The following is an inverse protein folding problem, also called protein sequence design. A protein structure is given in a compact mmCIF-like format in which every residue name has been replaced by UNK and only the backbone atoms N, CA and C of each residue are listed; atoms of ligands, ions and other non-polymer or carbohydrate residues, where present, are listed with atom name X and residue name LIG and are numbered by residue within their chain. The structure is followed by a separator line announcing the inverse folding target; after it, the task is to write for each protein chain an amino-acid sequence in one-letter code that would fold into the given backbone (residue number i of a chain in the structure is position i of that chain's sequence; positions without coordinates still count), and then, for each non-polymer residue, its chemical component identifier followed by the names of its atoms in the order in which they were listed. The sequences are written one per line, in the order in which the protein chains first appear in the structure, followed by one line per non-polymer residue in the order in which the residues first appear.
data_IF_965881908056
#
_entry.id   IF_965881908056
#
_cell.length_a   1.000
_cell.length_b   1.000
_cell.length_c   1.000
_cell.angle_alpha   90.00
_cell.angle_beta   90.00
_cell.angle_gamma   90.00
#
_symmetry.space_group_name_H-M   'P 1'
#
loop_
_entity.id
_entity.type
_entity.pdbx_description
1 polymer ?
#
# COMPACT_ATOMS: atom_id res chain seq x y z
N UNK A 1 -17.83 -36.62 39.69
CA UNK A 1 -18.83 -36.75 38.79
C UNK A 1 -19.64 -35.58 38.49
N UNK A 2 -20.20 -35.27 36.94
CA UNK A 2 -20.31 -35.77 35.73
C UNK A 2 -20.29 -34.87 34.57
N UNK A 3 -19.44 -34.67 33.73
CA UNK A 3 -20.08 -35.50 32.27
C UNK A 3 -21.84 -34.35 32.02
N UNK A 4 -21.85 -33.54 31.30
CA UNK A 4 -23.04 -33.70 30.14
C UNK A 4 -22.42 -33.00 28.97
N UNK A 5 -22.45 -33.34 28.01
CA UNK A 5 -22.36 -33.08 26.37
C UNK A 5 -23.50 -32.20 26.33
N UNK A 6 -23.32 -30.94 25.38
CA UNK A 6 -24.46 -30.72 24.44
C UNK A 6 -23.52 -29.60 23.43
N UNK A 7 -23.51 -31.63 22.54
CA UNK A 7 -23.74 -30.93 20.56
C UNK A 7 -24.45 -29.42 20.61
N UNK A 8 -23.73 -28.57 19.23
CA UNK A 8 -24.53 -27.32 18.57
C UNK A 8 -24.54 -28.06 17.52
N UNK A 9 -25.86 -28.64 16.63
CA UNK A 9 -26.49 -29.23 15.34
C UNK A 9 -26.27 -27.68 14.84
N UNK A 10 -25.61 -28.01 13.03
CA UNK A 10 -25.99 -27.01 12.03
C UNK A 10 -27.26 -26.99 11.50
N UNK A 11 -28.10 -25.93 11.41
CA UNK A 11 -29.38 -25.66 10.35
C UNK A 11 -29.17 -25.91 9.20
N UNK A 12 -29.87 -27.23 8.85
CA UNK A 12 -30.30 -27.45 7.46
C UNK A 12 -31.94 -26.92 7.09
N UNK A 13 -31.91 -26.10 6.02
CA UNK A 13 -33.35 -26.36 5.22
C UNK A 13 -34.75 -26.11 5.65
N UNK A 14 -35.50 -24.39 5.49
CA UNK A 14 -36.60 -25.03 4.08
C UNK A 14 -37.04 -23.64 3.77
N UNK A 15 -37.07 -23.60 2.02
CA UNK A 15 -38.03 -23.06 1.49
C UNK A 15 -38.67 -21.64 1.91
N UNK A 16 -39.06 -20.67 1.20
CA UNK A 16 -40.55 -20.47 0.46
C UNK A 16 -40.14 -19.17 -1.02
N UNK A 17 -40.74 -19.98 -1.89
CA UNK A 17 -40.46 -18.52 -3.67
C UNK A 17 -41.66 -17.41 -3.01
N UNK A 18 -41.12 -16.55 -4.18
CA UNK A 18 -42.97 -16.09 -4.72
C UNK A 18 -41.92 -15.56 -6.68
N UNK A 19 -42.61 -15.87 -7.29
CA UNK A 19 -42.97 -15.47 -8.68
C UNK A 19 -43.04 -14.10 -9.06
N UNK A 20 -42.92 -13.31 -10.24
CA UNK A 20 -43.09 -13.21 -11.63
C UNK A 20 -43.94 -12.20 -11.39
N UNK A 21 -44.05 -10.90 -12.89
CA UNK A 21 -44.21 -11.27 -13.94
C UNK A 21 -43.71 -10.25 -15.01
N UNK A 22 -43.45 -10.16 -15.89
CA UNK A 22 -43.84 -9.58 -17.06
C UNK A 22 -43.81 -8.11 -17.12
N UNK A 23 -43.87 -7.14 -18.37
CA UNK A 23 -42.98 -7.47 -19.88
C UNK A 23 -42.82 -6.14 -20.45
N UNK A 24 -42.22 -6.48 -21.94
CA UNK A 24 -42.30 -5.17 -22.57
C UNK A 24 -40.91 -4.41 -23.56
N UNK A 25 -40.80 -4.72 -24.40
CA UNK A 25 -40.13 -3.93 -25.34
C UNK A 25 -39.07 -3.89 -25.87
N UNK A 26 -37.93 -4.33 -26.58
CA UNK A 26 -36.76 -3.40 -27.67
C UNK A 26 -36.59 -2.65 -28.32
N UNK A 27 -36.37 -1.37 -28.69
CA UNK A 27 -36.19 -0.80 -29.49
C UNK A 27 -34.65 -0.69 -29.58
N UNK A 28 -34.10 -1.24 -30.74
CA UNK A 28 -32.58 -0.99 -31.07
C UNK A 28 -32.40 0.72 -31.62
N UNK A 29 -32.43 2.02 -31.07
CA UNK A 29 -31.73 3.23 -31.76
C UNK A 29 -30.28 3.10 -31.68
N UNK A 30 -29.91 2.94 -32.78
CA UNK A 30 -27.99 3.23 -33.06
C UNK A 30 -27.89 4.76 -33.11
N UNK A 31 -27.72 5.75 -32.03
CA UNK A 31 -27.02 7.25 -31.96
C UNK A 31 -25.53 6.79 -31.49
N UNK A 32 -24.81 7.13 -32.19
CA UNK A 32 -23.50 7.55 -31.64
C UNK A 32 -23.27 7.94 -30.23
N UNK A 33 -23.03 7.27 -29.11
CA UNK A 33 -23.13 8.37 -28.06
C UNK A 33 -21.39 8.85 -27.63
N UNK A 34 -21.61 9.85 -28.06
CA UNK A 34 -20.28 10.89 -27.56
C UNK A 34 -19.48 10.99 -26.50
N UNK A 35 -19.12 9.96 -25.83
CA UNK A 35 -19.01 10.20 -24.37
C UNK A 35 -18.08 11.31 -24.43
N UNK A 36 -18.76 12.66 -23.99
CA UNK A 36 -18.13 13.77 -23.44
C UNK A 36 -17.44 13.08 -22.02
N UNK A 37 -16.19 13.07 -21.76
CA UNK A 37 -15.63 12.62 -20.46
C UNK A 37 -15.59 14.37 -20.49
N UNK A 38 -16.21 14.73 -19.34
CA UNK A 38 -15.71 15.71 -18.96
C UNK A 38 -15.19 15.61 -17.96
N UNK A 39 -13.70 16.54 -17.88
CA UNK A 39 -12.19 16.45 -16.76
C UNK A 39 -13.07 16.96 -15.62
N UNK A 40 -12.42 15.66 -14.38
CA UNK A 40 -12.47 16.07 -13.27
C UNK A 40 -12.90 17.37 -12.68
N UNK A 41 -13.63 18.09 -12.06
CA UNK A 41 -14.13 18.82 -11.69
C UNK A 41 -12.79 19.70 -10.31
N UNK A 42 -12.28 18.66 -10.13
CA UNK A 42 -11.22 19.02 -9.31
C UNK A 42 -10.31 19.81 -9.99
N UNK A 43 -9.84 20.21 -11.27
CA UNK A 43 -9.09 20.25 -11.85
C UNK A 43 -9.35 21.98 -11.87
N UNK A 44 -10.55 22.17 -12.46
CA UNK A 44 -10.89 23.61 -12.59
C UNK A 44 -11.02 24.65 -11.27
N UNK A 45 -11.25 24.09 -10.48
CA UNK A 45 -11.17 24.65 -8.88
C UNK A 45 -9.77 25.26 -8.40
N UNK A 46 -8.41 24.16 -8.85
CA UNK A 46 -7.73 24.35 -8.45
C UNK A 46 -6.73 25.66 -9.64
N UNK A 47 -7.24 25.55 -10.87
CA UNK A 47 -7.15 26.42 -11.70
C UNK A 47 -7.50 27.93 -11.95
N UNK A 48 -8.81 27.94 -11.27
CA UNK A 48 -9.97 29.20 -10.88
C UNK A 48 -9.08 29.92 -10.03
N UNK A 49 -8.55 28.98 -8.73
CA UNK A 49 -8.18 29.71 -7.25
C UNK A 49 -7.06 30.05 -7.77
N UNK A 50 -5.82 29.82 -8.43
CA UNK A 50 -4.37 30.31 -8.94
C UNK A 50 -4.91 31.80 -9.59
N UNK A 51 -5.41 31.48 -10.87
CA UNK A 51 -5.51 32.87 -11.76
C UNK A 51 -5.52 34.11 -10.81
N UNK A 52 -6.56 33.36 -9.62
CA UNK A 52 -7.54 34.79 -8.92
C UNK A 52 -5.95 35.46 -7.87
N UNK A 53 -5.45 33.87 -7.15
CA UNK A 53 -4.08 34.65 -6.19
C UNK A 53 -3.19 35.65 -7.13
N UNK A 54 -3.00 35.33 -8.57
CA UNK A 54 -1.57 35.57 -9.19
C UNK A 54 -2.45 37.24 -9.99
N UNK A 55 -3.77 37.23 -9.76
CA UNK A 55 -4.73 38.53 -10.23
C UNK A 55 -4.34 39.52 -9.00
N UNK A 56 -4.58 38.91 -8.00
CA UNK A 56 -4.25 39.62 -6.69
C UNK A 56 -3.33 39.84 -6.42
N UNK A 57 -2.20 39.20 -6.14
CA UNK A 57 -0.75 39.64 -6.23
C UNK A 57 0.11 40.33 -7.03
N UNK A 58 -0.41 40.62 -8.29
CA UNK A 58 -0.10 41.55 -9.26
C UNK A 58 -1.06 42.80 -8.87
N UNK A 59 -2.29 42.97 -8.57
CA UNK A 59 -2.73 44.49 -7.72
C UNK A 59 -1.62 44.91 -6.84
N UNK A 60 -1.70 44.28 -5.77
CA UNK A 60 -1.24 44.41 -4.23
C UNK A 60 0.16 44.78 -4.96
N UNK A 61 0.88 44.29 -5.84
CA UNK A 61 2.27 44.51 -6.42
C UNK A 61 2.10 46.00 -7.09
N UNK A 62 1.40 46.08 -7.85
CA UNK A 62 1.16 47.70 -8.47
C UNK A 62 0.49 48.60 -7.71
N UNK A 63 -0.57 48.80 -7.16
CA UNK A 63 -1.89 49.64 -6.47
C UNK A 63 -1.17 49.89 -5.29
N UNK A 64 -0.36 48.70 -4.06
CA UNK A 64 0.17 48.71 -3.09
C UNK A 64 1.46 49.50 -2.77
N UNK A 65 2.12 49.22 -3.69
CA UNK A 65 3.84 49.61 -3.79
C UNK A 65 4.00 51.53 -4.60
N UNK A 66 5.07 52.15 -3.80
CA UNK A 66 5.73 53.40 -4.95
C UNK A 66 6.40 53.04 -5.77
N UNK A 67 6.96 53.80 -7.14
CA UNK A 67 7.66 52.92 -8.14
C UNK A 67 9.21 53.13 -7.11
N UNK A 68 9.75 53.92 -6.53
CA UNK A 68 10.73 53.73 -5.74
C UNK A 68 11.17 52.68 -4.79
N UNK A 69 9.67 51.83 -4.15
CA UNK A 69 9.89 50.44 -3.54
C UNK A 69 9.47 49.86 -4.44
N UNK A 70 9.26 49.59 -5.34
CA UNK A 70 9.08 48.19 -6.59
C UNK A 70 10.44 48.20 -7.39
N UNK A 71 11.26 49.41 -7.64
CA UNK A 71 12.42 49.00 -8.14
C UNK A 71 13.18 48.30 -6.67
N UNK A 72 13.43 48.78 -5.70
CA UNK A 72 14.05 47.61 -4.39
C UNK A 72 13.83 46.62 -4.47
N UNK A 73 12.57 46.47 -4.24
CA UNK A 73 11.91 45.12 -4.61
C UNK A 73 12.60 44.23 -5.69
N UNK A 74 12.22 44.83 -6.98
CA UNK A 74 12.45 44.06 -8.12
C UNK A 74 14.57 44.00 -8.05
N UNK A 75 15.41 44.93 -7.21
CA UNK A 75 16.98 44.46 -7.07
C UNK A 75 16.81 43.69 -6.39
N UNK A 76 16.09 43.65 -5.05
CA UNK A 76 16.61 41.89 -4.06
C UNK A 76 16.17 41.31 -4.65
N UNK A 77 14.79 40.56 -5.93
CA UNK A 77 14.20 39.54 -6.19
C UNK A 77 15.10 38.99 -7.22
N UNK A 78 16.12 39.78 -8.13
CA UNK A 78 17.02 39.39 -8.89
C UNK A 78 18.41 38.43 -8.40
N UNK A 79 18.65 38.72 -7.00
CA UNK A 79 19.30 37.80 -6.54
C UNK A 79 18.48 36.25 -6.09
N UNK A 80 17.39 36.17 -6.36
CA UNK A 80 16.82 34.76 -5.98
C UNK A 80 16.02 33.55 -7.25
N UNK A 81 16.79 34.40 -8.46
CA UNK A 81 16.46 33.62 -10.00
C UNK A 81 17.19 32.64 -10.02
N UNK A 82 18.20 32.10 -8.86
CA UNK A 82 18.52 30.76 -9.50
C UNK A 82 17.85 29.42 -8.98
N UNK A 83 16.97 29.09 -10.34
CA UNK A 83 16.52 27.85 -10.35
C UNK A 83 17.07 26.29 -10.00
N UNK A 84 18.27 26.32 -10.51
CA UNK A 84 19.55 25.85 -10.21
C UNK A 84 19.47 25.16 -8.51
N UNK A 85 19.02 25.79 -7.40
CA UNK A 85 19.05 25.42 -6.04
C UNK A 85 17.89 24.81 -5.75
N UNK A 86 16.79 25.31 -6.48
CA UNK A 86 15.34 24.75 -6.36
C UNK A 86 15.25 23.18 -7.08
N UNK A 87 16.19 23.24 -8.09
CA UNK A 87 16.24 22.05 -8.57
C UNK A 87 17.12 20.95 -7.99
N UNK A 88 18.06 21.73 -7.03
CA UNK A 88 18.69 20.69 -6.15
C UNK A 88 18.31 20.15 -4.82
N UNK A 89 17.29 21.14 -4.51
CA UNK A 89 16.60 20.91 -2.81
C UNK A 89 15.06 19.68 -3.59
N UNK A 90 14.30 19.76 -4.65
CA UNK A 90 13.36 18.85 -5.03
C UNK A 90 14.65 17.77 -5.48
N UNK A 91 15.36 17.68 -6.62
CA UNK A 91 16.28 16.64 -6.66
C UNK A 91 16.75 15.44 -5.24
N UNK A 92 16.97 16.24 -3.91
CA UNK A 92 17.14 15.92 -2.41
C UNK A 92 15.99 15.13 -1.79
N UNK A 93 14.98 16.25 -2.61
CA UNK A 93 13.94 15.49 -1.71
C UNK A 93 13.08 14.08 -2.55
N UNK A 94 13.05 13.99 -3.77
CA UNK A 94 12.87 13.07 -4.78
C UNK A 94 13.90 11.97 -4.01
N UNK A 95 14.97 11.96 -4.28
CA UNK A 95 15.96 11.12 -3.57
C UNK A 95 15.76 10.52 -2.29
N UNK A 96 15.36 11.39 -1.05
CA UNK A 96 14.94 10.65 -0.07
C UNK A 96 13.51 9.96 -0.31
N UNK A 97 12.54 9.97 -1.03
CA UNK A 97 11.19 9.76 -1.08
C UNK A 97 11.86 8.09 -1.58
N UNK A 98 12.20 8.04 -2.45
CA UNK A 98 12.61 7.02 -3.12
C UNK A 98 13.75 5.83 -2.31
N UNK A 99 14.47 6.69 -1.34
CA UNK A 99 15.19 5.89 -0.51
C UNK A 99 14.40 4.70 0.64
N UNK A 100 13.07 6.15 1.09
CA UNK A 100 11.99 5.55 1.96
C UNK A 100 11.49 4.35 1.36
N UNK A 101 11.32 4.50 -0.14
CA UNK A 101 10.15 3.59 -1.05
C UNK A 101 10.79 2.07 -0.57
N UNK A 102 12.49 2.25 -1.29
CA UNK A 102 13.30 1.09 -1.17
C UNK A 102 13.02 0.18 0.29
N UNK A 103 13.64 1.11 1.74
CA UNK A 103 13.57 0.93 2.42
C UNK A 103 12.74 0.07 3.38
N UNK A 104 10.95 0.56 3.18
CA UNK A 104 9.94 -0.29 3.10
C UNK A 104 9.55 -1.54 2.34
N UNK A 105 10.09 -1.25 0.90
CA UNK A 105 10.37 -2.95 0.13
C UNK A 105 11.24 -3.92 0.91
N UNK A 106 12.09 -3.30 1.32
CA UNK A 106 13.30 -4.20 1.99
C UNK A 106 12.88 -5.16 3.20
N UNK A 107 11.34 -4.64 3.52
CA UNK A 107 11.06 -5.03 5.24
C UNK A 107 9.72 -5.94 5.27
N UNK A 108 9.12 -5.83 3.43
CA UNK A 108 8.17 -6.57 3.20
C UNK A 108 8.80 -8.48 3.69
N UNK A 109 7.54 -8.67 4.36
CA UNK A 109 8.13 -10.13 5.36
C UNK A 109 8.16 -11.03 4.01
N UNK A 110 9.18 -11.83 3.98
CA UNK A 110 9.11 -13.11 3.50
C UNK A 110 8.53 -13.92 3.84
N UNK A 111 7.40 -15.06 3.38
CA UNK A 111 6.72 -16.14 3.70
C UNK A 111 7.85 -17.34 3.32
N UNK A 112 8.27 -17.28 2.22
CA UNK A 112 8.60 -18.24 1.63
C UNK A 112 10.15 -19.16 2.13
N UNK A 113 10.56 -18.32 2.78
CA UNK A 113 11.77 -18.89 3.54
C UNK A 113 11.09 -19.56 4.81
N UNK A 114 9.96 -19.20 5.28
CA UNK A 114 9.03 -19.81 6.67
C UNK A 114 8.45 -21.48 5.94
N UNK A 115 7.96 -21.08 4.73
CA UNK A 115 7.50 -22.23 4.18
C UNK A 115 8.13 -23.33 3.75
N UNK A 116 9.31 -22.91 3.31
CA UNK A 116 10.37 -24.37 3.56
C UNK A 116 10.83 -25.11 4.48
N UNK A 117 10.89 -23.96 5.70
CA UNK A 117 11.52 -24.63 7.01
C UNK A 117 10.23 -25.37 7.46
N UNK A 118 8.81 -24.74 7.38
CA UNK A 118 7.94 -25.39 8.11
C UNK A 118 7.57 -27.00 7.20
N UNK A 119 7.97 -26.59 6.13
CA UNK A 119 7.74 -28.05 5.33
C UNK A 119 8.27 -29.18 5.55
N UNK A 120 10.10 -28.82 5.76
CA UNK A 120 10.80 -29.81 5.88
C UNK A 120 10.77 -30.12 7.45
N UNK A 121 10.76 -28.95 8.60
CA UNK A 121 10.93 -29.26 9.91
C UNK A 121 9.82 -29.92 10.41
N UNK A 122 8.49 -29.96 10.19
CA UNK A 122 7.27 -30.26 10.44
C UNK A 122 7.16 -31.78 9.54
N UNK A 123 6.54 -32.85 10.50
CA UNK A 123 5.90 -34.21 9.58
C UNK A 123 4.75 -33.86 9.35
N UNK A 124 3.87 -33.36 10.09
CA UNK A 124 2.26 -33.41 9.96
C UNK A 124 1.95 -32.04 9.11
N UNK A 125 1.16 -32.65 8.03
CA UNK A 125 0.73 -31.24 6.81
C UNK A 125 -0.47 -30.47 7.72
N UNK A 126 -0.78 -31.03 8.15
CA UNK A 126 -2.33 -30.26 9.23
C UNK A 126 -1.64 -29.22 10.16
N UNK A 127 -0.74 -29.47 10.52
CA UNK A 127 -0.27 -28.43 11.97
C UNK A 127 0.87 -27.57 10.55
N UNK A 128 1.66 -27.87 9.82
CA UNK A 128 2.67 -26.86 8.59
C UNK A 128 1.20 -25.62 8.02
N UNK A 129 0.40 -26.61 7.79
CA UNK A 129 -0.67 -25.48 7.34
C UNK A 129 -1.50 -24.85 8.08
N UNK A 130 -1.73 -25.21 9.73
CA UNK A 130 -2.00 -24.37 10.74
C UNK A 130 -1.30 -23.35 10.91
N UNK A 131 0.53 -23.61 10.95
CA UNK A 131 1.57 -22.19 11.00
C UNK A 131 1.28 -21.34 10.00
N UNK A 132 1.42 -22.05 8.91
CA UNK A 132 1.80 -20.54 7.80
C UNK A 132 0.21 -19.82 7.63
N UNK A 133 -0.66 -20.54 8.23
CA UNK A 133 -1.67 -19.66 7.98
C UNK A 133 -1.99 -18.54 9.20
N UNK A 134 -1.09 -19.13 10.07
CA UNK A 134 -1.11 -17.90 11.36
C UNK A 134 0.28 -16.67 10.65
N UNK A 135 0.81 -17.09 10.01
CA UNK A 135 2.23 -16.45 9.31
C UNK A 135 1.31 -15.71 8.34
N UNK A 136 0.69 -15.91 7.75
CA UNK A 136 -0.23 -15.44 6.52
C UNK A 136 -1.05 -14.57 7.03
N UNK A 137 -2.02 -14.49 8.25
CA UNK A 137 -2.39 -13.80 9.15
C UNK A 137 -2.34 -12.87 9.84
N UNK A 138 -1.46 -13.04 10.28
CA UNK A 138 -0.10 -11.64 11.17
C UNK A 138 -0.09 -10.54 10.07
N UNK A 139 0.60 -11.42 8.37
CA UNK A 139 0.99 -10.33 7.39
C UNK A 139 -0.41 -9.40 6.89
N UNK A 140 -1.19 -9.76 6.49
CA UNK A 140 -2.72 -9.50 6.63
C UNK A 140 -3.17 -8.29 7.20
N UNK A 141 -2.88 -8.82 8.81
CA UNK A 141 -3.57 -7.93 9.78
C UNK A 141 -2.83 -6.39 9.52
N UNK A 142 -0.94 -6.61 9.35
CA UNK A 142 -0.50 -5.69 9.09
C UNK A 142 -0.71 -4.74 7.67
N UNK A 143 -0.86 -5.43 7.26
CA UNK A 143 -1.28 -4.66 5.66
C UNK A 143 -2.58 -4.24 5.78
N UNK A 144 -3.90 -4.72 6.48
CA UNK A 144 -4.98 -4.03 6.80
C UNK A 144 -4.92 -2.69 7.67
N UNK A 145 -3.70 -2.39 8.46
CA UNK A 145 -3.28 -1.76 9.06
C UNK A 145 -3.00 -0.69 8.19
N UNK A 146 -1.89 -0.90 7.36
CA UNK A 146 -1.21 0.00 6.21
C UNK A 146 -2.14 0.71 5.45
N UNK A 147 -2.92 -0.16 4.50
CA UNK A 147 -3.72 0.30 3.35
C UNK A 147 -5.17 0.20 3.51
N UNK A 148 -6.00 0.78 3.72
CA UNK A 148 -7.61 0.88 3.71
C UNK A 148 -8.21 0.26 2.45
N UNK A 149 -7.42 0.07 1.59
CA UNK A 149 -7.97 -0.84 0.71
C UNK A 149 -7.99 -2.19 0.83
N UNK A 150 -6.94 -2.72 1.43
CA UNK A 150 -6.93 -3.76 2.32
C UNK A 150 -7.79 -4.13 2.81
N UNK A 151 -7.78 -3.52 3.87
CA UNK A 151 -8.86 -3.63 5.23
C UNK A 151 -10.07 -3.61 4.54
N UNK A 152 -10.82 -2.77 3.58
CA UNK A 152 -12.04 -2.41 2.75
C UNK A 152 -12.13 -4.45 2.18
N UNK A 153 -11.41 -4.72 1.88
CA UNK A 153 -11.48 -6.15 1.05
C UNK A 153 -11.63 -7.13 1.67
N UNK A 154 -10.51 -6.91 2.98
CA UNK A 154 -10.87 -8.18 3.67
C UNK A 154 -12.39 -8.05 4.45
N UNK A 155 -12.82 -6.90 4.88
CA UNK A 155 -14.42 -6.89 5.22
C UNK A 155 -14.95 -6.91 4.05
N UNK A 156 -15.36 -6.63 3.24
CA UNK A 156 -16.18 -7.35 1.90
C UNK A 156 -15.84 -8.50 1.28
N UNK A 157 -15.04 -9.61 2.19
CA UNK A 157 -14.48 -10.91 1.92
C UNK A 157 -15.82 -11.62 2.82
N UNK A 158 -16.45 -11.21 3.95
CA UNK A 158 -17.02 -11.74 4.68
C UNK A 158 -18.20 -12.33 4.04
N UNK A 159 -18.57 -11.85 2.37
CA UNK A 159 -19.86 -12.71 1.73
C UNK A 159 -18.86 -13.69 0.51
N UNK A 160 -17.57 -13.80 0.61
CA UNK A 160 -17.08 -14.46 -0.20
C UNK A 160 -16.32 -15.98 0.31
N UNK A 161 -17.00 -17.02 -0.11
CA UNK A 161 -16.53 -18.64 0.48
C UNK A 161 -15.19 -19.19 -0.13
N UNK A 162 -14.41 -18.42 -0.60
CA UNK A 162 -13.01 -18.90 -1.41
C UNK A 162 -11.39 -18.24 -0.75
N UNK A 163 -11.97 -17.10 0.34
CA UNK A 163 -11.35 -16.68 0.88
C UNK A 163 -10.99 -17.41 2.30
N UNK A 164 -11.52 -18.41 2.70
CA UNK A 164 -11.79 -19.37 4.19
C UNK A 164 -10.40 -19.19 4.96
N UNK A 165 -9.36 -18.85 4.19
CA UNK A 165 -8.07 -18.07 4.86
C UNK A 165 -7.77 -17.15 5.69
N UNK A 166 -8.38 -16.24 5.13
CA UNK A 166 -9.11 -14.57 5.35
C UNK A 166 -9.97 -14.55 6.75
N UNK A 167 -11.32 -15.46 5.97
CA UNK A 167 -12.32 -15.53 7.11
C UNK A 167 -11.85 -15.89 8.38
N UNK A 168 -10.90 -16.80 8.53
CA UNK A 168 -10.53 -17.85 10.14
C UNK A 168 -9.29 -16.56 10.58
N UNK A 169 -8.82 -15.30 9.89
CA UNK A 169 -7.92 -14.73 10.23
C UNK A 169 -9.07 -13.67 11.27
N UNK A 170 -10.14 -12.97 10.29
CA UNK A 170 -11.51 -12.21 10.61
C UNK A 170 -11.19 -13.20 12.15
N UNK A 171 -12.48 -14.02 12.01
CA UNK A 171 -12.86 -15.05 13.47
C UNK A 171 -12.02 -14.42 14.66
N UNK A 172 -10.79 -14.58 14.35
CA UNK A 172 -9.20 -14.81 15.66
C UNK A 172 -9.46 -13.30 15.79
N UNK A 173 -9.43 -12.71 14.59
CA UNK A 173 -10.16 -10.84 15.02
C UNK A 173 -10.83 -10.13 15.45
N UNK A 174 -11.82 -10.88 15.30
CA UNK A 174 -12.94 -10.73 16.15
C UNK A 174 -13.46 -10.72 17.41
N UNK A 175 -13.14 -12.40 17.53
CA UNK A 175 -12.52 -12.44 19.62
C UNK A 175 -11.52 -11.77 19.97
N UNK A 176 -10.34 -11.26 19.08
CA UNK A 176 -9.64 -10.37 19.95
C UNK A 176 -9.95 -8.89 20.03
N UNK A 177 -11.10 -8.44 19.52
CA UNK A 177 -11.52 -7.30 18.70
C UNK A 177 -12.19 -6.40 20.00
N UNK A 178 -12.56 -7.69 20.81
CA UNK A 178 -13.63 -6.86 22.15
C UNK A 178 -12.87 -6.26 23.36
N UNK A 179 -11.30 -6.24 23.17
CA UNK A 179 -11.01 -5.32 24.58
C UNK A 179 -9.69 -4.96 24.18
N UNK A 180 -9.06 -4.64 23.17
CA UNK A 180 -7.60 -3.96 22.56
C UNK A 180 -7.61 -3.00 21.22
N UNK A 181 -7.90 -2.99 20.62
CA UNK A 181 -8.03 -2.56 19.22
C UNK A 181 -8.38 -1.16 19.01
N UNK A 182 -7.88 0.33 19.47
CA UNK A 182 -7.57 1.43 19.26
C UNK A 182 -6.19 1.83 19.10
N UNK A 183 -5.29 1.27 19.58
CA UNK A 183 -3.69 1.59 19.93
C UNK A 183 -2.59 0.74 19.10
N UNK A 184 -2.70 -0.59 18.75
CA UNK A 184 -2.02 -1.52 17.98
C UNK A 184 -2.38 -2.45 16.93
N UNK A 185 -1.85 -2.44 15.82
CA UNK A 185 -2.40 -3.47 14.50
C UNK A 185 -2.75 -4.84 15.09
N UNK A 186 -2.95 -5.41 16.43
CA UNK A 186 -3.10 -7.03 16.71
C UNK A 186 -2.47 -7.91 16.06
N UNK A 187 -1.30 -7.70 15.13
CA UNK A 187 -0.62 -8.82 15.11
C UNK A 187 0.48 -10.19 15.37
N UNK A 188 0.59 -9.06 16.78
CA UNK A 188 1.52 -9.92 17.37
C UNK A 188 0.39 -11.30 17.67
N UNK A 189 -0.40 -11.42 17.98
CA UNK A 189 -1.85 -12.43 18.77
C UNK A 189 -1.49 -13.59 17.52
N UNK A 190 -1.53 -13.59 15.80
CA UNK A 190 -1.24 -14.77 15.04
C UNK A 190 0.11 -15.15 14.96
N UNK A 191 0.84 -14.51 15.64
CA UNK A 191 2.58 -14.87 15.60
C UNK A 191 2.70 -15.39 16.82
N UNK A 192 2.24 -15.27 18.11
CA UNK A 192 2.00 -15.87 18.90
C UNK A 192 1.48 -17.55 19.19
N UNK A 193 0.32 -17.73 18.39
CA UNK A 193 -0.39 -18.74 17.99
C UNK A 193 0.49 -19.49 17.03
N UNK A 194 1.38 -18.94 16.33
CA UNK A 194 2.48 -19.52 15.55
C UNK A 194 3.51 -20.10 16.40
N UNK A 195 4.10 -19.61 17.39
CA UNK A 195 5.10 -20.25 18.02
C UNK A 195 4.30 -20.51 19.28
N UNK A 196 2.89 -21.35 19.47
CA UNK A 196 2.31 -22.01 20.17
C UNK A 196 2.12 -23.47 19.76
N UNK A 197 1.84 -22.92 18.13
CA UNK A 197 1.69 -24.19 17.43
C UNK A 197 2.79 -25.19 16.96
N UNK A 198 4.30 -24.21 16.92
CA UNK A 198 5.28 -25.01 17.32
C UNK A 198 5.97 -25.54 18.04
N UNK A 199 5.56 -24.79 19.36
CA UNK A 199 6.04 -25.78 20.62
C UNK A 199 5.17 -26.86 20.82
N UNK A 200 3.82 -26.78 20.48
CA UNK A 200 2.92 -28.34 20.70
C UNK A 200 3.59 -29.08 19.67
N UNK A 201 3.81 -29.05 18.50
CA UNK A 201 4.67 -30.20 17.49
C UNK A 201 5.97 -30.75 17.97
N UNK A 202 6.44 -29.66 19.11
CA UNK A 202 8.15 -30.15 19.76
C UNK A 202 6.93 -31.04 20.51
N UNK A 203 6.48 -30.74 21.84
CA UNK A 203 5.99 -31.65 22.52
C UNK A 203 5.46 -33.14 21.84
N UNK A 204 4.44 -32.84 20.70
CA UNK A 204 4.67 -34.40 20.03
C UNK A 204 5.30 -34.96 19.46
N UNK A 205 6.61 -34.85 19.60
CA UNK A 205 7.96 -34.85 18.90
C UNK A 205 8.34 -35.21 17.22
N UNK A 206 6.98 -34.27 16.82
CA UNK A 206 6.34 -34.09 15.44
C UNK A 206 7.90 -33.31 14.63
N UNK A 207 8.58 -32.52 15.64
CA UNK A 207 9.61 -31.79 14.71
C UNK A 207 11.11 -32.26 15.46
N UNK A 208 12.76 -31.95 14.57
CA UNK A 208 13.78 -32.22 15.17
C UNK A 208 14.02 -30.93 16.10
N UNK A 209 14.74 -30.87 17.39
CA UNK A 209 14.78 -30.34 17.95
C UNK A 209 15.73 -28.98 17.79
N UNK A 210 16.63 -29.58 16.76
CA UNK A 210 17.88 -29.08 16.47
C UNK A 210 16.86 -27.29 15.61
N UNK A 211 15.63 -27.90 14.58
CA UNK A 211 15.04 -26.75 13.52
C UNK A 211 13.88 -26.21 14.04
N UNK A 212 13.62 -26.80 15.18
CA UNK A 212 12.34 -25.73 16.36
C UNK A 212 13.33 -24.32 16.43
N UNK A 213 14.39 -24.37 17.31
CA UNK A 213 14.80 -22.84 17.50
C UNK A 213 15.19 -22.19 16.17
N UNK A 214 15.60 -22.78 14.89
CA UNK A 214 16.06 -22.19 14.07
C UNK A 214 14.05 -21.90 13.25
N UNK A 215 13.27 -22.62 13.76
CA UNK A 215 11.87 -21.71 13.04
C UNK A 215 11.27 -20.69 13.91
N UNK A 216 11.55 -20.62 15.21
CA UNK A 216 11.00 -20.01 16.25
C UNK A 216 11.56 -18.33 15.56
N UNK A 217 13.29 -18.55 15.50
CA UNK A 217 13.80 -17.27 15.26
C UNK A 217 13.22 -16.84 14.27
N UNK A 218 13.00 -17.82 12.65
CA UNK A 218 12.85 -17.35 11.70
C UNK A 218 11.17 -16.48 11.65
N UNK A 219 10.06 -17.23 12.80
CA UNK A 219 8.84 -16.41 12.97
C UNK A 219 8.82 -15.17 13.84
N UNK A 220 10.00 -15.13 14.78
CA UNK A 220 10.44 -14.05 15.28
C UNK A 220 11.04 -12.84 14.65
N UNK A 221 12.01 -13.10 13.25
CA UNK A 221 12.37 -12.26 12.51
C UNK A 221 11.37 -11.68 11.59
N UNK A 222 10.59 -12.50 11.28
CA UNK A 222 9.04 -11.99 10.16
C UNK A 222 8.78 -10.88 11.65
N UNK A 223 8.22 -10.87 12.71
CA UNK A 223 7.40 -10.35 13.92
C UNK A 223 8.25 -8.74 13.49
N UNK A 224 9.58 -8.99 13.70
CA UNK A 224 10.27 -7.66 13.49
C UNK A 224 9.93 -6.80 12.29
N UNK A 225 9.98 -7.65 11.14
CA UNK A 225 9.73 -6.94 9.95
C UNK A 225 8.51 -6.36 9.85
N UNK A 226 7.47 -7.01 10.21
CA UNK A 226 6.42 -6.91 10.39
C UNK A 226 5.85 -5.20 11.14
N UNK A 227 6.58 -5.42 12.92
CA UNK A 227 6.94 -4.06 13.72
C UNK A 227 7.50 -2.80 12.58
N UNK A 228 8.73 -3.12 11.81
CA UNK A 228 9.41 -2.10 11.14
C UNK A 228 7.98 -1.65 10.26
N UNK A 229 7.49 -2.55 9.59
CA UNK A 229 6.66 -1.89 8.32
C UNK A 229 5.62 -0.87 9.03
N UNK A 230 5.24 -0.74 10.62
CA UNK A 230 4.33 -0.25 10.96
C UNK A 230 5.36 0.91 11.70
N UNK A 231 6.48 0.64 12.19
CA UNK A 231 7.05 2.00 12.53
C UNK A 231 7.19 2.82 11.44
N UNK A 232 7.12 2.71 10.02
CA UNK A 232 7.69 3.24 9.11
C UNK A 232 6.11 4.04 8.80
N UNK A 233 5.55 3.21 9.26
CA UNK A 233 3.71 4.66 8.93
C UNK A 233 3.86 5.17 10.20
N UNK A 234 3.72 5.24 11.52
CA UNK A 234 4.04 6.01 12.28
C UNK A 234 5.28 7.34 12.16
N UNK A 235 6.49 7.09 11.92
CA UNK A 235 7.68 7.89 11.47
C UNK A 235 7.12 9.04 10.85
N UNK A 236 6.22 8.24 9.35
CA UNK A 236 5.80 9.49 8.77
C UNK A 236 6.76 9.94 7.66
N UNK A 237 6.82 11.01 6.85
CA UNK A 237 7.71 11.55 6.46
C UNK A 237 8.10 13.07 7.44
N UNK A 238 8.86 13.95 7.13
CA UNK A 238 9.35 14.73 7.89
C UNK A 238 8.80 16.19 7.39
N UNK A 239 7.90 16.61 8.15
CA UNK A 239 6.48 17.54 7.65
C UNK A 239 7.10 18.74 7.14
N UNK A 240 8.33 19.20 7.96
CA UNK A 240 9.36 20.11 7.67
C UNK A 240 10.05 19.93 6.31
N UNK A 241 10.14 19.16 5.64
CA UNK A 241 11.11 18.64 4.67
C UNK A 241 9.74 18.63 3.87
N UNK A 242 8.96 18.04 3.37
CA UNK A 242 7.49 18.23 2.54
C UNK A 242 7.18 19.60 2.65
N UNK A 243 7.13 20.38 3.40
CA UNK A 243 6.28 21.48 3.84
C UNK A 243 8.06 22.88 3.14
N UNK A 244 8.93 22.44 3.66
CA UNK A 244 9.69 23.63 2.84
C UNK A 244 9.81 23.23 1.78
N UNK A 245 10.05 22.40 0.86
CA UNK A 245 9.95 22.27 -0.27
C UNK A 245 9.23 22.97 -1.30
N UNK A 246 7.67 22.95 -0.50
CA UNK A 246 6.48 23.08 -1.23
C UNK A 246 6.40 24.72 -1.17
N UNK A 247 6.18 25.23 -0.08
CA UNK A 247 7.12 26.72 0.10
C UNK A 247 8.10 27.31 -0.67
N UNK A 248 9.44 26.78 -0.97
CA UNK A 248 10.44 26.95 -1.83
C UNK A 248 9.64 27.11 -3.13
N UNK A 249 9.41 26.32 -3.12
CA UNK A 249 8.49 26.05 -5.14
C UNK A 249 7.20 27.59 -5.62
N UNK A 250 6.84 27.12 -4.29
CA UNK A 250 5.68 28.44 -4.69
C UNK A 250 6.25 29.93 -4.70
N UNK A 251 7.37 30.03 -3.57
CA UNK A 251 7.75 31.63 -3.54
C UNK A 251 8.39 31.55 -4.84
N UNK A 252 9.26 30.57 -5.31
CA UNK A 252 10.04 30.70 -6.26
C UNK A 252 9.13 31.10 -7.79
N UNK A 253 8.10 31.17 -7.46
CA UNK A 253 6.95 31.18 -9.04
C UNK A 253 6.56 32.17 -8.85
N UNK A 254 6.29 32.42 -7.57
CA UNK A 254 5.77 34.09 -7.37
C UNK A 254 6.66 34.89 -7.08
N UNK A 255 7.56 35.02 -6.98
CA UNK A 255 8.80 35.71 -6.84
C UNK A 255 9.32 36.43 -8.96
N UNK A 256 9.27 35.01 -9.43
CA UNK A 256 9.67 34.88 -10.80
C UNK A 256 8.71 35.58 -11.48
N UNK A 257 7.07 35.17 -11.22
CA UNK A 257 5.81 36.28 -11.89
C UNK A 257 5.92 37.64 -11.98
N UNK A 258 6.18 37.70 -11.10
CA UNK A 258 5.91 39.19 -10.27
C UNK A 258 6.62 40.12 -11.17
N UNK A 259 8.32 39.74 -10.95
CA UNK A 259 9.73 40.05 -12.02
C UNK A 259 9.09 40.23 -13.53
N UNK A 260 8.52 39.22 -14.27
CA UNK A 260 8.43 39.14 -15.80
C UNK A 260 7.06 39.92 -15.93
N UNK A 261 6.30 39.81 -14.71
CA UNK A 261 5.08 41.40 -15.09
C UNK A 261 5.17 42.81 -15.10
N UNK A 262 6.90 42.85 -14.35
CA UNK A 262 6.74 44.60 -13.97
C UNK A 262 8.05 44.67 -14.98
N UNK A 263 8.72 43.09 -15.55
CA UNK A 263 9.82 44.01 -16.25
C UNK A 263 9.46 44.68 -18.08
N UNK A 264 7.63 43.64 -18.06
CA UNK A 264 7.07 44.51 -19.09
C UNK A 264 6.64 45.62 -19.17
N UNK A 265 6.68 46.72 -18.45
CA UNK A 265 6.50 48.05 -17.60
C UNK A 265 7.50 49.10 -17.82
N UNK A 266 8.75 48.39 -17.75
CA UNK A 266 10.31 49.46 -18.06
C UNK A 266 10.81 49.45 -19.08
N UNK A 267 10.89 48.12 -19.86
CA UNK A 267 10.96 48.09 -21.29
C UNK A 267 10.01 47.69 -22.49
N UNK A 268 10.13 48.81 -23.54
CA UNK A 268 9.49 48.88 -24.92
C UNK A 268 9.40 47.36 -25.72
N UNK A 269 9.80 46.17 -24.69
CA UNK A 269 9.67 45.29 -24.90
C UNK A 269 8.09 44.98 -25.97
N UNK A 270 8.17 44.23 -26.75
CA UNK A 270 6.75 43.62 -27.86
C UNK A 270 5.86 42.70 -27.02
N UNK A 271 4.68 43.08 -26.80
CA UNK A 271 3.48 42.22 -26.14
C UNK A 271 3.85 41.15 -26.06
N UNK A 272 4.25 40.47 -27.51
CA UNK A 272 4.59 39.22 -27.94
C UNK A 272 5.72 38.87 -26.75
N UNK A 273 7.09 39.08 -26.76
CA UNK A 273 7.90 38.73 -26.00
C UNK A 273 7.59 38.16 -24.64
N UNK A 274 6.68 39.18 -24.06
CA UNK A 274 6.27 39.21 -22.50
C UNK A 274 5.23 37.68 -22.18
N UNK A 275 4.41 37.91 -23.19
CA UNK A 275 3.64 36.48 -23.55
C UNK A 275 4.00 35.34 -23.85
N UNK A 276 5.15 35.07 -24.27
CA UNK A 276 6.07 34.24 -24.64
C UNK A 276 6.56 33.63 -23.46
N UNK A 277 7.77 34.66 -22.60
CA UNK A 277 8.21 34.93 -21.70
C UNK A 277 7.13 34.37 -20.29
N UNK A 278 6.19 34.45 -20.35
CA UNK A 278 5.22 34.12 -18.92
C UNK A 278 4.67 32.98 -19.47
N UNK A 279 4.44 32.03 -20.49
CA UNK A 279 4.39 30.92 -21.12
C UNK A 279 5.26 29.76 -21.03
N UNK A 280 6.38 30.35 -21.11
CA UNK A 280 7.68 29.48 -20.79
C UNK A 280 7.68 29.71 -19.42
N UNK A 281 7.52 30.48 -18.51
CA UNK A 281 7.74 30.61 -17.04
C UNK A 281 6.41 28.99 -16.37
N UNK A 282 5.00 29.88 -17.06
CA UNK A 282 4.47 28.81 -17.00
C UNK A 282 4.41 27.09 -17.24
N UNK A 283 5.26 26.81 -18.55
CA UNK A 283 5.69 25.54 -18.63
C UNK A 283 6.88 24.92 -17.67
N UNK A 284 7.90 26.05 -17.29
CA UNK A 284 8.66 25.62 -15.73
C UNK A 284 7.93 24.74 -14.64
N UNK A 285 6.63 25.87 -14.72
CA UNK A 285 6.26 25.61 -13.17
C UNK A 285 5.46 24.54 -13.64
N UNK A 286 4.83 23.98 -13.82
CA UNK A 286 4.09 23.22 -14.48
C UNK A 286 5.34 22.02 -14.33
N UNK A 287 6.40 21.90 -14.70
CA UNK A 287 7.62 20.46 -14.71
C UNK A 287 8.14 20.70 -13.46
N UNK A 288 8.04 21.55 -12.50
CA UNK A 288 8.78 22.04 -11.09
C UNK A 288 7.60 20.80 -10.25
N UNK A 289 6.47 20.94 -10.93
CA UNK A 289 5.01 20.99 -10.15
C UNK A 289 5.13 19.33 -10.22
N UNK A 290 5.21 18.90 -11.39
CA UNK A 290 4.84 17.68 -11.70
C UNK A 290 5.70 16.76 -11.01
N UNK A 291 7.11 17.08 -11.12
CA UNK A 291 8.33 16.32 -10.36
C UNK A 291 8.13 16.53 -8.39
N UNK A 292 7.36 17.61 -8.38
CA UNK A 292 7.05 17.28 -6.69
C UNK A 292 6.17 16.33 -6.20
N UNK A 293 5.09 16.65 -6.96
CA UNK A 293 3.42 15.68 -7.42
C UNK A 293 4.35 13.94 -7.35
N UNK A 294 5.24 13.81 -8.09
CA UNK A 294 5.22 12.48 -8.51
C UNK A 294 6.59 12.09 -7.07
N UNK A 295 7.04 13.08 -6.43
CA UNK A 295 7.48 13.03 -5.28
C UNK A 295 6.28 12.73 -4.28
N UNK A 296 5.71 13.40 -3.75
CA UNK A 296 4.26 13.19 -2.72
C UNK A 296 3.59 11.97 -3.10
N UNK A 297 3.30 11.39 -4.13
CA UNK A 297 2.99 10.13 -4.05
C UNK A 297 3.96 9.01 -3.62
N UNK A 298 4.80 8.98 -3.95
CA UNK A 298 6.09 8.08 -3.58
C UNK A 298 6.26 8.05 -1.95
N UNK A 299 6.13 9.75 -1.37
CA UNK A 299 6.19 9.30 0.35
C UNK A 299 4.98 8.77 0.72
N UNK A 300 3.93 8.20 0.37
CA UNK A 300 2.65 8.30 0.64
C UNK A 300 2.84 6.48 -0.08
N UNK A 301 3.38 5.62 0.52
CA UNK A 301 3.27 4.32 -0.47
C UNK A 301 1.88 3.62 -0.07
N UNK A 302 1.39 3.87 0.40
CA UNK A 302 -0.37 3.12 0.90
C UNK A 302 -1.41 4.00 0.91
N UNK A 303 -1.28 4.81 0.13
CA UNK A 303 -2.48 5.68 -0.57
C UNK A 303 -3.50 5.35 -1.23
N UNK A 304 -4.60 5.29 -0.90
CA UNK A 304 -6.23 4.69 -1.42
C UNK A 304 -6.29 5.23 -3.36
N UNK A 305 -5.44 5.53 -3.95
CA UNK A 305 -6.16 5.86 -5.07
C UNK A 305 -4.60 5.67 -5.95
N UNK A 306 -3.39 5.55 -5.63
CA UNK A 306 -2.17 4.51 -6.05
C UNK A 306 -1.12 4.19 -5.25
N UNK A 307 -1.41 2.99 -4.77
CA UNK A 307 -0.80 2.17 -3.49
C UNK A 307 0.31 1.99 -4.22
N UNK A 308 1.63 2.75 -4.04
CA UNK A 308 2.67 2.10 -4.81
C UNK A 308 3.01 0.90 -4.69
N UNK A 309 2.64 0.25 -3.89
CA UNK A 309 2.84 -0.82 -3.11
C UNK A 309 1.59 -1.77 -3.37
N UNK A 310 1.26 -2.51 -4.26
CA UNK A 310 0.16 -3.53 -4.36
C UNK A 310 -0.39 -4.60 -3.70
N UNK A 311 -0.59 -3.49 -2.27
CA UNK A 311 -0.08 -4.63 -1.24
C UNK A 311 -1.07 -5.85 -1.14
N UNK A 312 -2.18 -5.64 -2.40
CA UNK A 312 -3.70 -6.87 -2.34
C UNK A 312 -2.62 -7.72 -3.32
N UNK A 313 -2.28 -7.81 -4.26
CA UNK A 313 -1.67 -8.16 -4.71
C UNK A 313 -0.34 -8.98 -4.05
N UNK A 314 0.55 -8.64 -3.39
CA UNK A 314 1.60 -9.21 -2.55
C UNK A 314 0.65 -10.10 -1.65
N UNK A 315 -0.06 -9.50 -1.01
CA UNK A 315 -0.47 -10.39 0.52
C UNK A 315 -1.23 -11.95 -0.44
N UNK A 316 -1.76 -11.79 -1.82
CA UNK A 316 -2.32 -12.70 -2.17
C UNK A 316 -1.15 -13.65 -2.85
N UNK A 317 -0.31 -13.25 -3.10
CA UNK A 317 1.35 -13.94 -3.86
C UNK A 317 1.83 -14.71 -3.08
N UNK A 318 1.99 -14.05 -1.48
CA UNK A 318 2.37 -14.58 -0.30
C UNK A 318 1.52 -16.01 0.13
N UNK A 319 0.21 -15.80 0.05
CA UNK A 319 -1.07 -16.66 0.42
C UNK A 319 -0.57 -18.21 -0.30
N UNK A 320 -0.50 -17.68 -1.80
CA UNK A 320 -0.59 -18.58 -2.72
C UNK A 320 1.18 -19.31 -2.48
N UNK A 321 2.04 -18.21 -2.37
CA UNK A 321 3.32 -19.51 -2.43
C UNK A 321 3.29 -20.42 -1.09
N UNK A 322 3.34 -19.74 -0.04
CA UNK A 322 3.11 -20.24 1.15
C UNK A 322 1.89 -21.64 1.01
N UNK A 323 0.89 -21.70 0.40
CA UNK A 323 0.04 -23.02 0.15
C UNK A 323 0.64 -24.00 -0.63
N UNK A 324 1.32 -23.04 -1.96
CA UNK A 324 2.04 -23.89 -3.37
C UNK A 324 3.25 -24.56 -2.79
N UNK A 325 3.56 -24.13 -1.87
CA UNK A 325 5.05 -25.08 -0.83
C UNK A 325 4.54 -26.66 -0.70
N UNK A 326 3.99 -26.11 0.67
CA UNK A 326 3.36 -26.99 1.42
C UNK A 326 2.54 -28.14 0.56
N UNK A 327 1.53 -27.97 -0.28
CA UNK A 327 1.35 -28.78 -1.45
C UNK A 327 1.97 -29.84 -1.66
N UNK A 328 3.24 -28.98 -2.87
CA UNK A 328 4.12 -29.61 -3.41
C UNK A 328 5.03 -30.62 -2.66
N UNK A 329 5.28 -30.49 -1.57
CA UNK A 329 6.28 -31.18 -0.38
C UNK A 329 5.44 -32.35 -0.39
N UNK A 330 4.18 -32.19 0.53
CA UNK A 330 3.49 -32.98 0.67
C UNK A 330 3.25 -33.82 -0.38
N UNK A 331 3.13 -33.55 -1.28
CA UNK A 331 2.39 -34.31 -2.47
C UNK A 331 4.09 -35.46 -3.10
N UNK A 332 5.05 -34.55 -2.77
CA UNK A 332 6.60 -35.68 -2.88
C UNK A 332 6.50 -36.52 -1.92
N UNK A 333 6.27 -36.06 -0.34
CA UNK A 333 6.57 -37.41 0.48
C UNK A 333 5.51 -38.60 -0.20
N UNK A 334 3.94 -38.13 -0.10
CA UNK A 334 3.40 -39.42 -1.04
C UNK A 334 3.88 -40.34 -2.16
N UNK A 335 4.36 -39.84 -2.77
CA UNK A 335 5.30 -40.19 -4.07
C UNK A 335 6.44 -41.02 -3.60
N UNK A 336 7.26 -40.16 -2.52
CA UNK A 336 8.49 -41.56 -2.24
C UNK A 336 7.78 -42.34 -1.64
N UNK A 337 6.83 -42.40 -0.83
CA UNK A 337 5.74 -43.40 0.11
C UNK A 337 5.66 -44.87 -0.69
N UNK A 338 4.95 -44.32 -1.80
CA UNK A 338 4.71 -45.05 -3.06
C UNK A 338 5.27 -46.24 -3.74
N UNK A 339 6.46 -45.56 -3.84
CA UNK A 339 7.57 -45.95 -4.75
C UNK A 339 8.75 -46.60 -3.47
N UNK A 340 8.81 -46.64 -2.26
CA UNK A 340 9.49 -47.53 -1.40
C UNK A 340 8.09 -48.84 -1.15
N UNK A 341 7.26 -48.72 -1.13
CA UNK A 341 6.23 -49.71 -1.24
C UNK A 341 6.24 -50.55 -2.25
N UNK A 342 6.27 -50.13 -3.37
CA UNK A 342 6.61 -50.60 -4.42
C UNK A 342 7.97 -51.21 -4.28
N UNK A 343 8.90 -50.58 -4.20
CA UNK A 343 10.13 -51.52 -4.02
C UNK A 343 10.55 -52.42 -2.81
N UNK A 344 9.17 -52.12 -1.88
CA UNK A 344 9.52 -53.11 -0.38
C UNK A 344 8.44 -54.91 -0.95
N UNK A 345 7.51 -54.36 -1.66
CA UNK A 345 6.86 -55.75 -2.38
C UNK A 345 7.46 -56.29 -3.83
N UNK A 346 8.44 -55.72 -3.98
CA UNK A 346 9.18 -56.11 -5.48
C UNK A 346 10.00 -57.05 -4.50
N UNK A 347 10.50 -56.79 -3.44
CA UNK A 347 12.10 -57.53 -2.78
C UNK A 347 11.38 -58.56 -2.27
N UNK A 348 10.08 -58.33 -1.62
CA UNK A 348 9.08 -59.62 -1.41
C UNK A 348 8.72 -60.52 -2.77
N UNK A 349 8.55 -60.05 -3.60
CA UNK A 349 8.43 -61.35 -4.62
C UNK A 349 9.97 -62.02 -5.30
N UNK A 350 10.84 -61.57 -4.72
CA UNK A 350 12.22 -61.99 -5.67
C UNK A 350 12.89 -62.58 -4.08
N UNK A 351 12.56 -62.63 -3.00
CA UNK A 351 12.51 -63.68 -1.88
C UNK A 351 11.23 -64.72 -1.68
#
# INVERSE_FOLDING_TARGET
MGKDDWIFTLPLENEVQSEKDDDGKSEQNNKGVIVHIDPPETNKLLQGQSDIIWGNLWAIFHFGFDIQQQKIILQALSFCDDWRQLMFFLGVYQAFAVKKVSDVSSHIPPTDKIANLVSIAIKNYRVQKGIMKYVTSAIAMVFSFLSPMVFNRLKSSENNTRAKLEVQSQKLIEKTKDKLLNVHSGHFMPIKWALHAVYEAKLKQEIDEKLVNTLINEINHLHTQCDRLINFKHEGFSWGLTTGVKISLYAFFVIGAIRQLSNGLEENHSKYILATALIINFLVFLFFVIILRCAEQIVKPYNDQHDVFELNRILDEKIHVASFVLNKENDLRIRMKQEDNALGMAAKLFD
#
